data_IF_173221500071
#
_entry.id   IF_173221500071
#
_cell.length_a   1.000
_cell.length_b   1.000
_cell.length_c   1.000
_cell.angle_alpha   90.00
_cell.angle_beta   90.00
_cell.angle_gamma   90.00
#
_symmetry.space_group_name_H-M   'P 1'
#
loop_
_entity.id
_entity.type
_entity.pdbx_description
1 polymer ?
#
# COMPACT_ATOMS: atom_id res chain seq x y z
N UNK A 1 -20.57 1.03 -11.29
CA UNK A 1 -19.66 2.40 -11.72
C UNK A 1 -18.83 2.33 -12.86
N UNK A 2 -18.79 3.90 -13.74
CA UNK A 2 -18.56 4.10 -15.40
C UNK A 2 -17.09 4.52 -14.89
N UNK A 3 -16.08 4.21 -15.82
CA UNK A 3 -14.58 4.35 -16.09
C UNK A 3 -14.55 5.59 -15.95
N UNK A 4 -15.30 6.74 -16.04
CA UNK A 4 -14.76 8.29 -15.58
C UNK A 4 -15.03 8.33 -14.22
N UNK A 5 -15.57 7.82 -13.56
CA UNK A 5 -15.94 8.08 -11.68
C UNK A 5 -13.98 7.93 -11.20
N UNK A 6 -14.32 9.00 -10.70
CA UNK A 6 -13.07 9.50 -9.81
C UNK A 6 -12.87 9.10 -8.29
N UNK A 7 -11.87 8.61 -7.86
CA UNK A 7 -12.07 8.54 -6.47
C UNK A 7 -10.65 9.19 -5.76
N UNK A 8 -11.65 10.30 -4.64
CA UNK A 8 -10.68 11.03 -4.34
C UNK A 8 -10.10 11.03 -2.35
N UNK A 9 -9.20 10.90 -2.70
CA UNK A 9 -9.02 9.91 -1.34
C UNK A 9 -7.74 11.28 -0.96
N UNK A 10 -7.91 11.60 0.40
CA UNK A 10 -7.65 12.68 1.38
C UNK A 10 -5.86 12.51 1.57
N UNK A 11 -5.11 13.13 1.80
CA UNK A 11 -3.89 13.14 2.10
C UNK A 11 -3.98 13.01 3.62
N UNK A 12 -3.29 12.13 4.55
CA UNK A 12 -3.14 11.85 5.94
C UNK A 12 -2.92 13.21 6.52
N UNK A 13 -3.35 14.51 7.43
CA UNK A 13 -2.94 15.44 7.85
C UNK A 13 -1.66 15.41 8.39
N UNK A 14 -0.99 15.94 8.47
CA UNK A 14 0.62 16.39 9.57
C UNK A 14 1.89 15.55 8.79
N UNK A 15 1.74 15.17 7.27
CA UNK A 15 2.53 14.39 6.46
C UNK A 15 3.20 15.49 5.12
N UNK A 16 4.44 15.68 4.99
CA UNK A 16 5.03 16.20 4.30
C UNK A 16 4.44 15.15 3.10
N UNK A 17 4.39 14.15 3.02
CA UNK A 17 4.68 13.54 2.16
C UNK A 17 3.20 12.60 1.46
N UNK A 18 2.94 12.39 0.51
CA UNK A 18 1.22 11.23 0.27
C UNK A 18 1.17 10.01 0.85
N UNK A 19 0.58 10.37 2.06
CA UNK A 19 0.10 9.51 2.56
C UNK A 19 -1.45 9.78 2.41
N UNK A 20 -2.03 8.48 2.85
CA UNK A 20 -3.25 7.83 2.68
C UNK A 20 -3.85 6.86 3.21
N UNK A 21 -5.12 6.54 3.85
CA UNK A 21 -5.46 5.67 4.59
C UNK A 21 -5.84 4.39 4.02
N UNK A 22 -5.66 3.43 4.07
CA UNK A 22 -6.08 1.86 3.43
C UNK A 22 -6.64 1.13 4.40
N UNK A 23 -7.28 -0.43 3.98
CA UNK A 23 -7.43 -1.30 4.81
C UNK A 23 -7.16 -2.49 4.45
N UNK A 24 -6.17 -3.41 4.58
CA UNK A 24 -5.76 -4.01 4.35
C UNK A 24 -6.70 -5.53 4.84
N UNK A 25 -7.20 -6.52 4.27
CA UNK A 25 -8.35 -7.37 4.28
C UNK A 25 -9.99 -6.70 4.28
N UNK A 26 -9.96 -5.36 4.34
CA UNK A 26 -10.64 -4.30 4.20
C UNK A 26 -10.88 -4.61 6.04
N UNK A 27 -10.34 -4.77 6.93
CA UNK A 27 -10.27 -5.20 8.14
C UNK A 27 -9.42 -4.06 8.96
N UNK A 28 -8.15 -3.73 8.72
CA UNK A 28 -7.01 -3.38 9.23
C UNK A 28 -6.58 -2.24 8.80
N UNK A 29 -7.06 -1.19 9.02
CA UNK A 29 -7.05 0.21 8.72
C UNK A 29 -5.79 1.24 8.62
N UNK A 30 -4.70 1.00 7.88
CA UNK A 30 -2.97 1.72 8.03
C UNK A 30 -3.39 2.89 6.90
N UNK A 31 -2.16 3.66 7.97
CA UNK A 31 -1.38 4.76 6.79
C UNK A 31 -0.61 4.06 6.07
N UNK A 32 -1.05 4.48 4.66
CA UNK A 32 0.51 4.15 3.44
C UNK A 32 1.18 4.90 3.12
N UNK A 33 2.05 5.11 2.98
CA UNK A 33 2.80 6.16 1.67
C UNK A 33 2.75 5.70 0.69
N UNK A 34 2.23 7.07 -0.67
CA UNK A 34 1.98 6.44 -2.18
C UNK A 34 3.50 6.65 -2.20
N UNK A 35 3.73 5.02 -3.17
CA UNK A 35 5.45 5.48 -3.17
C UNK A 35 5.24 4.63 -4.40
N UNK A 36 5.45 5.41 -5.71
CA UNK A 36 5.79 4.87 -7.02
C UNK A 36 7.32 4.48 -7.68
N UNK A 37 7.74 4.44 -6.57
CA UNK A 37 9.20 3.79 -6.52
C UNK A 37 9.27 2.53 -5.57
N UNK A 38 7.91 1.82 -5.50
CA UNK A 38 7.97 0.22 -4.84
C UNK A 38 7.39 -0.58 -5.69
N UNK A 39 7.59 -1.58 -6.09
CA UNK A 39 7.25 -2.39 -7.25
C UNK A 39 5.53 -3.05 -6.74
N UNK A 40 6.33 -3.38 -5.01
CA UNK A 40 4.98 -3.95 -4.61
C UNK A 40 4.56 -2.99 -3.22
N UNK A 41 3.07 -3.44 -3.03
CA UNK A 41 2.94 -2.88 -1.55
C UNK A 41 3.16 -3.64 -0.55
N UNK A 42 3.33 -3.21 0.79
CA UNK A 42 4.27 -3.67 1.52
C UNK A 42 3.41 -3.41 2.80
N UNK A 43 3.19 -3.88 3.77
CA UNK A 43 2.68 -4.05 5.19
C UNK A 43 3.74 -4.73 6.54
N UNK A 44 3.45 -3.50 7.62
CA UNK A 44 4.35 -3.92 8.52
C UNK A 44 4.57 -5.17 9.56
N UNK A 45 5.28 -5.23 9.98
CA UNK A 45 5.29 -7.16 10.46
C UNK A 45 3.93 -7.00 12.17
N UNK A 46 3.60 -5.79 12.69
CA UNK A 46 2.38 -5.91 13.22
C UNK A 46 0.95 -5.82 12.97
N UNK A 47 0.90 -5.58 11.74
CA UNK A 47 -0.39 -5.52 10.50
C UNK A 47 -0.25 -6.72 10.46
N UNK A 48 1.02 -7.66 9.89
CA UNK A 48 0.70 -8.91 9.73
C UNK A 48 0.11 -9.55 10.37
N UNK A 49 0.37 -9.59 11.31
CA UNK A 49 0.57 -10.24 12.53
C UNK A 49 -0.72 -10.48 13.21
N UNK A 50 -1.27 -9.15 12.94
CA UNK A 50 -2.77 -8.43 13.69
C UNK A 50 -4.12 -9.64 12.82
N UNK A 51 -3.13 -9.38 11.65
CA UNK A 51 -4.10 -9.96 10.47
C UNK A 51 -4.11 -11.54 10.33
N UNK A 52 -3.54 -12.22 11.47
CA UNK A 52 -3.25 -13.66 11.52
C UNK A 52 -2.02 -14.39 10.62
N UNK A 53 -1.19 -13.78 9.81
CA UNK A 53 -0.54 -14.12 9.02
C UNK A 53 0.67 -15.22 9.75
N UNK A 54 1.21 -16.04 9.45
CA UNK A 54 1.90 -17.17 10.17
C UNK A 54 3.51 -15.97 9.53
N UNK A 55 4.26 -15.13 9.89
CA UNK A 55 5.80 -14.73 9.12
C UNK A 55 6.86 -15.76 9.23
N UNK A 56 6.79 -16.95 9.87
CA UNK A 56 7.48 -17.94 10.12
C UNK A 56 7.81 -18.71 8.66
N UNK A 57 6.27 -19.62 8.86
CA UNK A 57 5.94 -19.79 7.59
C UNK A 57 4.80 -19.32 6.32
N UNK A 58 5.57 -18.34 5.95
CA UNK A 58 3.95 -17.17 5.01
C UNK A 58 3.94 -17.92 3.68
N UNK A 59 4.43 -19.42 2.90
CA UNK A 59 4.34 -20.01 2.17
C UNK A 59 5.17 -19.65 0.88
N UNK A 60 5.52 -18.12 1.02
CA UNK A 60 5.91 -17.71 -0.04
C UNK A 60 7.01 -16.62 0.50
N UNK A 61 8.44 -16.17 -0.35
CA UNK A 61 9.26 -15.30 -0.21
C UNK A 61 9.67 -14.69 -1.48
N UNK A 62 9.97 -13.17 -1.15
CA UNK A 62 10.73 -12.35 -1.91
C UNK A 62 12.17 -12.01 -2.08
N UNK A 63 12.96 -11.54 -2.76
CA UNK A 63 14.01 -10.37 -2.41
C UNK A 63 13.66 -9.45 -2.79
N UNK A 64 13.74 -8.53 -2.24
CA UNK A 64 13.80 -6.64 -2.26
C UNK A 64 14.45 -6.39 -2.32
N UNK A 65 15.05 -5.50 -3.57
CA UNK A 65 16.38 -4.35 -3.37
C UNK A 65 15.70 -3.14 -2.95
N UNK A 66 16.59 -2.22 -2.19
CA UNK A 66 15.54 -1.18 -0.86
C UNK A 66 17.24 -0.29 -2.06
N UNK A 67 16.87 1.09 -1.93
CA UNK A 67 17.43 2.42 -2.17
C UNK A 67 19.36 2.13 -1.99
N UNK A 68 19.49 1.89 -1.05
CA UNK A 68 20.96 1.08 -1.02
C UNK A 68 21.74 0.19 -1.19
N UNK A 69 20.91 -0.78 -2.25
CA UNK A 69 20.92 -1.76 -3.09
C UNK A 69 21.04 -2.82 -2.74
N UNK A 70 20.72 -3.43 -1.13
CA UNK A 70 20.27 -4.37 -0.38
C UNK A 70 19.68 -5.20 -0.81
N UNK A 71 19.78 -6.63 -1.29
CA UNK A 71 18.53 -7.65 -1.12
C UNK A 71 18.36 -7.71 0.39
N UNK A 72 17.12 -7.74 0.50
CA UNK A 72 16.33 -8.58 1.91
C UNK A 72 15.38 -9.32 0.94
N UNK A 73 15.21 -10.40 1.69
CA UNK A 73 14.11 -11.57 1.99
C UNK A 73 13.33 -11.15 2.92
N UNK A 74 11.98 -10.98 2.17
CA UNK A 74 10.76 -10.45 2.78
C UNK A 74 9.81 -11.72 2.44
N UNK A 75 8.50 -12.02 3.52
CA UNK A 75 7.46 -12.75 3.25
C UNK A 75 6.14 -12.03 2.74
N UNK A 76 5.69 -12.68 2.02
CA UNK A 76 4.60 -12.14 1.20
C UNK A 76 3.55 -12.99 1.66
N UNK A 77 2.31 -12.02 1.91
CA UNK A 77 0.93 -12.34 2.29
C UNK A 77 0.14 -11.87 1.56
N UNK A 78 -0.89 -12.87 1.72
CA UNK A 78 -2.14 -12.91 1.00
C UNK A 78 -3.46 -12.27 1.61
N UNK A 79 -3.53 -10.96 1.84
CA UNK A 79 -4.67 -10.14 2.34
C UNK A 79 -6.06 -10.36 1.40
N UNK A 80 -5.92 -10.49 0.67
CA UNK A 80 -6.87 -11.06 -0.21
C UNK A 80 -7.69 -9.81 -1.11
N UNK A 81 -7.73 -8.95 -0.25
CA UNK A 81 -8.31 -7.18 -0.96
C UNK A 81 -7.56 -6.00 -0.04
N UNK A 82 -8.21 -5.58 -0.46
CA UNK A 82 -7.63 -3.67 0.43
C UNK A 82 -8.81 -2.91 -0.05
N UNK A 83 -9.07 -2.03 0.74
CA UNK A 83 -9.83 -1.01 0.98
C UNK A 83 -9.38 0.51 1.07
N UNK A 84 -9.59 0.50 -0.18
CA UNK A 84 -9.12 2.15 -0.38
C UNK A 84 -10.08 3.45 -0.89
N UNK A 85 -10.49 4.24 -0.48
CA UNK A 85 -10.89 5.19 -0.95
C UNK A 85 -12.43 4.78 -1.22
N UNK A 86 -12.88 4.40 -0.33
CA UNK A 86 -14.24 3.88 -1.10
C UNK A 86 -14.31 2.34 -2.07
N UNK A 87 -13.04 2.08 -2.65
CA UNK A 87 -12.81 0.81 -3.55
C UNK A 87 -12.53 -0.08 -2.83
N UNK A 88 -12.48 -1.16 -3.02
CA UNK A 88 -12.42 -2.44 -3.10
C UNK A 88 -11.43 -3.29 -4.24
N UNK A 89 -10.12 -3.69 -3.63
CA UNK A 89 -8.88 -3.18 -5.01
C UNK A 89 -8.79 -5.06 -4.44
N UNK A 90 -8.90 -6.28 -5.37
CA UNK A 90 -8.03 -7.59 -5.14
C UNK A 90 -6.63 -7.22 -4.97
N UNK A 91 -5.96 -7.60 -3.70
CA UNK A 91 -4.55 -7.60 -3.63
C UNK A 91 -4.33 -9.20 -3.08
N UNK A 92 -3.58 -10.10 -3.56
CA UNK A 92 -3.11 -11.22 -3.22
C UNK A 92 -1.60 -11.72 -2.93
N UNK A 93 -0.62 -10.47 -3.49
CA UNK A 93 0.72 -10.46 -2.55
C UNK A 93 0.97 -8.93 -1.92
N UNK A 94 1.38 -8.91 -0.62
CA UNK A 94 1.92 -7.89 -0.07
C UNK A 94 2.93 -8.61 0.37
N UNK A 95 4.15 -7.33 0.78
CA UNK A 95 5.14 -8.04 1.37
C UNK A 95 5.22 -7.10 2.66
N UNK A 96 5.74 -8.07 3.43
CA UNK A 96 5.67 -7.85 5.06
C UNK A 96 7.36 -7.02 5.40
N UNK A 97 7.13 -5.76 5.64
CA UNK A 97 8.77 -5.61 6.13
C UNK A 97 8.29 -3.81 6.78
N UNK A 98 8.88 -3.58 8.00
CA UNK A 98 9.13 -2.72 8.56
C UNK A 98 9.24 -1.17 7.65
N UNK A 99 9.01 0.04 7.53
CA UNK A 99 9.94 0.85 7.00
C UNK A 99 10.80 1.61 8.26
N UNK A 100 11.78 2.27 7.76
CA UNK A 100 12.52 2.61 8.40
C UNK A 100 12.44 4.12 9.59
N UNK A 101 12.66 4.11 11.01
CA UNK A 101 12.24 5.13 11.77
C UNK A 101 11.95 6.19 10.76
N UNK A 102 11.06 7.42 11.45
CA UNK A 102 10.95 8.90 10.83
C UNK A 102 9.80 8.36 9.75
N UNK A 103 9.67 7.28 9.12
CA UNK A 103 8.62 7.56 8.14
C UNK A 103 7.13 7.33 9.35
N UNK A 104 6.17 8.00 8.83
CA UNK A 104 4.49 7.96 10.11
C UNK A 104 3.86 6.96 9.49
N UNK A 105 4.36 6.20 8.70
CA UNK A 105 3.26 5.16 7.61
C UNK A 105 3.97 3.97 8.53
N UNK A 106 2.48 2.93 8.26
CA UNK A 106 2.67 1.67 8.00
C UNK A 106 3.27 0.81 7.57
N UNK A 107 3.22 1.21 5.58
CA UNK A 107 3.67 0.66 4.66
C UNK A 107 3.76 1.28 3.39
N UNK A 108 3.86 0.87 2.31
CA UNK A 108 3.59 1.46 0.93
C UNK A 108 2.89 0.96 0.19
N UNK A 109 2.06 1.68 -0.56
CA UNK A 109 0.93 1.44 -1.70
C UNK A 109 1.66 2.15 -2.86
N UNK A 110 2.36 0.45 -3.59
CA UNK A 110 2.98 0.55 -4.46
C UNK A 110 2.67 0.38 -6.12
N UNK A 111 3.46 0.35 -7.15
CA UNK A 111 3.02 0.03 -8.36
C UNK A 111 2.21 -0.95 -8.30
N UNK A 112 2.52 -1.96 -8.08
CA UNK A 112 1.45 -2.76 -7.80
C UNK A 112 -0.05 -2.73 -8.13
N UNK A 113 -0.10 -2.24 -7.34
CA UNK A 113 -1.98 -1.51 -7.46
C UNK A 113 -2.08 -0.08 -8.23
N UNK A 114 -1.00 1.11 -8.40
CA UNK A 114 -1.03 2.23 -8.54
C UNK A 114 -1.48 1.98 -9.75
N UNK A 115 -0.38 1.24 -10.38
CA UNK A 115 -0.95 1.43 -12.24
C UNK A 115 -1.98 0.11 -12.58
N UNK A 116 -3.03 0.21 -11.85
CA UNK A 116 -4.29 -0.51 -12.13
C UNK A 116 -5.19 0.68 -12.85
N UNK A 117 -4.71 1.65 -12.22
CA UNK A 117 -5.15 3.38 -12.08
C UNK A 117 -4.71 4.47 -13.09
N UNK A 118 -5.30 5.46 -13.38
CA UNK A 118 -4.94 6.50 -13.47
C UNK A 118 -5.13 7.43 -12.49
N UNK A 119 -3.41 7.83 -11.95
CA UNK A 119 -3.20 8.31 -10.41
C UNK A 119 -2.79 9.62 -11.12
N UNK A 120 -3.83 11.06 -10.06
CA UNK A 120 -3.21 12.24 -9.64
C UNK A 120 -2.88 12.14 -8.57
N UNK A 121 -1.16 13.29 -8.25
CA UNK A 121 -0.98 13.70 -7.02
C UNK A 121 -1.76 15.07 -7.42
N UNK A 122 -2.56 15.51 -6.44
CA UNK A 122 -3.56 16.43 -6.17
C UNK A 122 -2.78 17.51 -5.15
N UNK A 123 -1.41 18.13 -4.96
CA UNK A 123 -0.99 18.68 -3.84
C UNK A 123 -1.54 19.37 -3.43
N UNK A 124 -1.79 20.43 -4.34
CA UNK A 124 -3.28 21.86 -4.13
C UNK A 124 -4.10 21.12 -2.83
N UNK A 125 -4.86 20.64 -3.20
CA UNK A 125 -6.25 20.03 -2.26
C UNK A 125 -5.93 18.93 -1.58
N UNK A 126 -4.70 18.13 -1.44
CA UNK A 126 -3.93 17.52 -0.84
C UNK A 126 -4.83 16.56 -1.08
N UNK A 127 -5.16 15.65 -2.07
CA UNK A 127 -5.78 13.98 -2.50
C UNK A 127 -5.17 13.31 -3.75
N UNK A 128 -4.95 12.26 -3.42
CA UNK A 128 -4.94 11.25 -4.59
C UNK A 128 -5.98 11.28 -5.31
N UNK A 129 -6.13 11.36 -6.50
CA UNK A 129 -7.48 11.08 -7.62
C UNK A 129 -7.10 10.08 -8.41
N UNK A 130 -7.34 9.01 -8.31
CA UNK A 130 -7.64 7.73 -8.95
C UNK A 130 -8.89 7.36 -9.91
N UNK A 131 -8.53 6.99 -11.03
CA UNK A 131 -9.66 6.46 -11.95
C UNK A 131 -9.41 5.03 -12.63
N UNK A 132 -10.18 3.93 -12.37
CA UNK A 132 -9.92 2.72 -12.98
C UNK A 132 -9.35 3.30 -14.68
N UNK A 133 -8.75 2.38 -14.96
CA UNK A 133 -8.60 1.85 -15.91
C UNK A 133 -9.62 0.90 -16.62
N UNK A 134 -10.16 1.25 -17.68
CA UNK A 134 -11.32 0.36 -18.09
C UNK A 134 -10.32 -1.14 -19.03
#
# INVERSE_FOLDING_TARGET
MTGRDAYRIPFVPGHSMAVVMAAFAAEVTRPLLVDTGALITTMSVATAQRLGHDLERPGKWRHLVGIDGRPRRVPIVNPGRLALGGMIIPVSEVAVADLPGGFRADGLLGLDVLRRFRVTFEFDTRHLVVRPVA
#
